data_IF_193771888670
#
_entry.id   IF_193771888670
#
_cell.length_a   1.000
_cell.length_b   1.000
_cell.length_c   1.000
_cell.angle_alpha   90.00
_cell.angle_beta   90.00
_cell.angle_gamma   90.00
#
_symmetry.space_group_name_H-M   'P 1'
#
loop_
_entity.id
_entity.type
_entity.pdbx_description
1 polymer ?
#
# COMPACT_ATOMS: atom_id res chain seq x y z
N UNK A 1 -0.18 -4.65 -1.90
CA UNK A 1 -1.62 -4.37 -3.00
C UNK A 1 -2.19 -5.36 -2.20
N UNK A 2 -3.40 -5.12 -2.38
CA UNK A 2 -4.57 -6.54 -1.79
C UNK A 2 -3.81 -7.92 -2.21
N UNK A 3 -3.24 -8.08 -3.51
CA UNK A 3 -3.43 -9.55 -3.81
C UNK A 3 -2.13 -10.29 -3.10
N UNK A 4 -1.05 -9.13 -2.70
CA UNK A 4 0.06 -10.15 -1.87
C UNK A 4 0.04 -9.36 -0.27
N UNK A 5 -1.32 -9.03 0.28
CA UNK A 5 -1.63 -8.49 1.69
C UNK A 5 -2.56 -9.15 2.73
N UNK A 6 -2.17 -10.22 2.71
CA UNK A 6 -2.92 -11.22 3.48
C UNK A 6 -2.66 -11.31 4.81
N UNK A 7 -3.43 -12.03 5.84
CA UNK A 7 -2.84 -11.99 7.49
C UNK A 7 -1.58 -13.18 7.18
N UNK A 8 -0.31 -12.94 8.04
CA UNK A 8 0.62 -13.67 7.52
C UNK A 8 1.67 -13.99 6.29
N UNK A 9 1.29 -12.65 5.32
CA UNK A 9 1.93 -12.72 4.42
C UNK A 9 3.13 -11.69 4.61
N UNK A 10 2.87 -10.91 5.66
CA UNK A 10 3.82 -9.96 5.98
C UNK A 10 5.48 -10.26 6.53
N UNK A 11 6.30 -9.16 5.92
CA UNK A 11 7.37 -8.80 5.74
C UNK A 11 8.28 -9.54 4.57
N UNK A 12 9.25 -10.48 4.47
CA UNK A 12 10.08 -10.42 3.39
C UNK A 12 9.63 -11.57 2.59
N UNK A 13 8.52 -12.63 3.04
CA UNK A 13 7.50 -13.54 2.09
C UNK A 13 7.20 -12.94 0.81
N UNK A 14 6.17 -12.42 1.87
CA UNK A 14 5.47 -10.97 0.80
C UNK A 14 6.52 -10.55 -0.51
N UNK A 15 7.75 -9.90 -0.67
CA UNK A 15 8.61 -8.94 -1.10
C UNK A 15 9.48 -9.99 -2.05
N UNK A 16 9.48 -10.84 -1.26
CA UNK A 16 10.49 -11.98 -2.27
C UNK A 16 9.32 -12.95 -3.20
N UNK A 17 8.28 -13.21 -2.70
CA UNK A 17 7.59 -13.32 -3.76
C UNK A 17 7.19 -12.10 -5.12
N UNK A 18 6.79 -10.90 -4.58
CA UNK A 18 6.66 -10.03 -5.71
C UNK A 18 8.14 -9.51 -6.79
N UNK A 19 9.67 -9.94 -5.96
CA UNK A 19 10.82 -9.75 -6.49
C UNK A 19 10.63 -11.03 -7.49
N UNK A 20 10.68 -12.23 -7.27
CA UNK A 20 10.16 -13.40 -7.58
C UNK A 20 9.45 -13.15 -9.13
N UNK A 21 8.29 -12.91 -8.97
CA UNK A 21 7.33 -12.92 -10.26
C UNK A 21 7.62 -11.38 -11.16
N UNK A 22 8.98 -10.67 -10.74
CA UNK A 22 9.52 -9.93 -11.85
C UNK A 22 8.48 -8.56 -11.90
N UNK A 23 7.92 -8.53 -10.92
CA UNK A 23 6.75 -7.12 -10.79
C UNK A 23 7.98 -5.37 -10.87
N UNK A 24 7.37 -4.93 -11.59
CA UNK A 24 8.03 -3.48 -10.86
C UNK A 24 7.46 -2.69 -10.36
N UNK A 25 6.07 -2.69 -9.85
CA UNK A 25 5.45 -1.70 -9.05
C UNK A 25 5.04 -3.17 -7.87
N UNK A 26 5.34 -2.37 -6.52
CA UNK A 26 4.22 -2.51 -5.49
C UNK A 26 3.74 -1.99 -4.53
N UNK A 27 3.44 -1.97 -3.33
CA UNK A 27 3.14 -1.16 -2.92
C UNK A 27 2.38 -0.98 -1.22
N UNK A 28 1.72 0.14 -0.82
CA UNK A 28 0.90 0.24 0.44
C UNK A 28 -0.35 0.50 0.20
N UNK A 29 -1.20 -0.79 0.87
CA UNK A 29 -2.63 0.00 1.15
C UNK A 29 -3.23 -0.22 2.48
N UNK A 30 -3.63 1.26 2.72
CA UNK A 30 -4.37 1.35 4.24
C UNK A 30 -6.06 1.62 4.24
N UNK A 31 -6.56 0.45 4.50
CA UNK A 31 -7.93 0.66 4.61
C UNK A 31 -8.30 0.31 5.80
N UNK A 32 -9.89 0.36 6.10
CA UNK A 32 -10.61 0.32 7.13
C UNK A 32 -10.35 -0.60 7.82
N UNK A 33 -10.80 -1.17 9.03
CA UNK A 33 -10.67 -2.67 9.83
C UNK A 33 -12.23 -2.93 9.49
N UNK A 34 -12.51 -4.09 9.09
CA UNK A 34 -13.78 -4.46 9.31
C UNK A 34 -14.15 -5.73 10.09
N UNK A 35 -14.31 -5.77 11.61
CA UNK A 35 -14.44 -7.20 11.83
C UNK A 35 -14.99 -9.03 11.23
N UNK A 36 -15.94 -7.97 10.49
CA UNK A 36 -16.63 -9.67 9.54
C UNK A 36 -16.23 -10.44 8.47
N UNK A 37 -14.72 -9.13 7.91
CA UNK A 37 -14.23 -9.55 6.60
C UNK A 37 -12.81 -9.25 6.82
N UNK A 38 -11.88 -9.88 6.22
CA UNK A 38 -10.52 -9.42 6.27
C UNK A 38 -10.51 -8.40 5.83
N UNK A 39 -10.98 -7.61 4.56
CA UNK A 39 -10.61 -6.62 4.48
C UNK A 39 -12.19 -5.53 4.27
N UNK A 40 -11.42 -4.29 4.78
CA UNK A 40 -11.93 -2.93 4.71
C UNK A 40 -12.48 -2.27 3.60
N UNK A 41 -12.66 -1.14 3.54
CA UNK A 41 -12.90 -0.34 2.34
C UNK A 41 -10.94 0.65 2.20
N UNK A 42 -10.78 0.58 1.15
CA UNK A 42 -9.53 1.26 1.07
C UNK A 42 -9.32 2.85 1.51
N UNK A 43 -8.73 3.35 2.13
CA UNK A 43 -8.34 4.74 2.58
C UNK A 43 -7.16 5.25 1.20
N UNK A 44 -6.22 4.80 1.66
CA UNK A 44 -5.25 5.14 0.46
C UNK A 44 -4.15 3.95 -0.05
N UNK A 45 -3.84 4.21 -1.35
CA UNK A 45 -2.87 3.42 -1.51
C UNK A 45 -1.66 4.37 -2.13
N UNK A 46 -0.47 3.56 -2.25
CA UNK A 46 0.56 4.46 -2.54
C UNK A 46 1.68 3.43 -3.52
N UNK A 47 1.77 3.44 -4.41
CA UNK A 47 2.86 2.71 -5.74
C UNK A 47 4.00 2.87 -4.80
N UNK A 48 4.88 1.62 -5.17
CA UNK A 48 6.55 1.36 -4.39
C UNK A 48 7.26 0.81 -5.69
N UNK A 49 7.69 1.55 -5.96
CA UNK A 49 8.81 1.31 -6.79
C UNK A 49 9.72 -0.16 -6.66
N UNK A 50 9.57 -0.96 -7.81
CA UNK A 50 10.35 -2.02 -7.75
C UNK A 50 11.75 -2.48 -8.46
N UNK A 51 13.01 -2.51 -8.40
CA UNK A 51 14.22 -2.20 -9.22
C UNK A 51 14.99 -3.64 -9.56
N UNK A 52 15.25 -3.91 -10.63
CA UNK A 52 16.07 -4.88 -10.86
C UNK A 52 16.92 -5.60 -9.84
N UNK A 53 17.27 -4.63 -9.02
CA UNK A 53 18.44 -5.28 -8.49
C UNK A 53 18.28 -5.72 -6.97
N UNK A 54 16.25 -5.68 -6.66
CA UNK A 54 16.04 -5.57 -5.16
C UNK A 54 15.75 -7.52 -4.94
N UNK A 55 16.11 -7.33 -3.72
CA UNK A 55 15.31 -8.71 -3.17
C UNK A 55 14.63 -8.32 -2.33
N UNK A 56 13.90 -9.40 -1.81
CA UNK A 56 13.11 -9.55 -0.84
C UNK A 56 12.82 -8.19 0.32
N UNK A 57 14.01 -8.18 1.09
CA UNK A 57 14.68 -7.63 2.79
C UNK A 57 14.74 -5.93 1.51
N UNK A 58 15.15 -5.63 0.53
CA UNK A 58 15.06 -3.91 0.22
C UNK A 58 14.20 -3.60 -0.30
N UNK A 59 13.48 -3.93 -0.69
CA UNK A 59 11.93 -3.87 -1.48
C UNK A 59 10.97 -3.66 0.02
N UNK A 60 11.38 -4.56 0.95
CA UNK A 60 10.59 -4.35 2.41
C UNK A 60 10.89 -3.49 2.91
N UNK A 61 11.98 -2.90 2.96
CA UNK A 61 12.26 -1.71 3.63
C UNK A 61 11.96 -0.56 2.84
N UNK A 62 11.82 -0.51 1.40
CA UNK A 62 11.36 0.32 0.59
C UNK A 62 9.91 0.57 1.37
N UNK A 63 9.00 -0.18 0.91
CA UNK A 63 7.87 -0.31 1.31
C UNK A 63 7.72 0.14 2.65
N UNK A 64 8.26 -0.55 3.50
CA UNK A 64 7.99 0.49 5.06
C UNK A 64 7.95 1.55 4.91
N UNK A 65 9.31 2.61 4.72
CA UNK A 65 8.91 3.86 4.10
C UNK A 65 7.98 4.20 4.02
N UNK A 66 7.30 3.44 2.82
CA UNK A 66 6.15 4.27 2.00
C UNK A 66 5.22 4.29 3.08
N UNK A 67 5.38 3.05 3.81
CA UNK A 67 3.75 3.56 4.93
C UNK A 67 3.81 3.96 6.18
N UNK A 68 5.29 4.13 6.69
CA UNK A 68 5.40 5.23 7.70
C UNK A 68 5.16 6.53 7.41
N UNK A 69 5.73 7.34 6.14
CA UNK A 69 4.82 8.43 5.26
C UNK A 69 3.37 8.36 5.13
N UNK A 70 2.87 7.40 4.74
CA UNK A 70 1.55 7.12 4.49
C UNK A 70 0.65 7.02 5.90
N UNK A 71 0.86 6.20 6.62
CA UNK A 71 -0.13 6.29 7.51
C UNK A 71 -0.42 6.94 8.65
N UNK A 72 0.26 8.15 8.90
CA UNK A 72 0.06 9.37 9.70
C UNK A 72 -0.78 10.24 9.04
N UNK A 73 -0.94 10.11 7.53
CA UNK A 73 -1.55 11.31 6.69
C UNK A 73 -3.04 10.49 6.54
N UNK A 74 -2.87 9.16 6.48
CA UNK A 74 -4.60 8.42 6.66
C UNK A 74 -5.40 8.29 8.20
N UNK A 75 -4.48 8.26 9.12
CA UNK A 75 -4.86 8.42 10.29
C UNK A 75 -5.61 9.87 10.48
N UNK A 76 -4.63 10.81 10.73
CA UNK A 76 -4.85 12.21 10.22
C UNK A 76 -6.41 12.22 9.52
N UNK A 77 -6.61 11.81 8.03
CA UNK A 77 -7.99 12.09 7.28
C UNK A 77 -9.31 11.72 8.26
N UNK A 78 -8.94 10.55 8.58
CA UNK A 78 -9.74 9.64 9.29
C UNK A 78 -10.16 10.54 10.37
N UNK A 79 -9.08 10.91 11.34
CA UNK A 79 -9.74 12.00 12.54
C UNK A 79 -10.51 13.05 12.31
N UNK A 80 -10.00 13.55 11.04
CA UNK A 80 -10.72 15.07 10.85
C UNK A 80 -12.26 14.63 9.92
N UNK A 81 -12.72 13.58 9.47
CA UNK A 81 -13.59 13.77 8.80
C UNK A 81 -13.25 13.87 7.45
N UNK A 82 -12.25 14.23 6.70
CA UNK A 82 -12.18 14.20 4.98
C UNK A 82 -11.90 12.99 4.66
N UNK A 83 -11.66 12.01 5.45
CA UNK A 83 -12.27 10.62 4.84
C UNK A 83 -12.92 9.73 5.86
N UNK A 84 -14.19 9.47 4.82
CA UNK A 84 -15.08 8.75 5.62
C UNK A 84 -15.91 7.82 4.96
N UNK A 85 -16.58 6.89 5.87
CA UNK A 85 -17.59 5.70 5.33
C UNK A 85 -18.81 6.54 4.98
N UNK A 86 -19.52 6.05 3.80
CA UNK A 86 -20.95 6.97 4.08
C UNK A 86 -21.95 5.58 4.17
N UNK A 87 -22.83 5.65 3.91
CA UNK A 87 -24.14 4.58 4.25
C UNK A 87 -23.80 3.28 3.87
N UNK A 88 -23.42 3.19 2.70
CA UNK A 88 -23.04 2.12 1.83
C UNK A 88 -21.70 1.49 1.84
N UNK A 89 -20.85 1.93 2.93
CA UNK A 89 -19.83 1.49 3.43
C UNK A 89 -18.67 1.76 2.21
N UNK A 90 -18.60 2.87 1.30
CA UNK A 90 -18.24 3.50 0.73
C UNK A 90 -17.07 4.40 0.93
N UNK A 91 -15.91 4.47 0.49
CA UNK A 91 -15.07 5.67 1.14
C UNK A 91 -15.42 6.93 0.49
N UNK A 92 -15.58 8.25 1.16
CA UNK A 92 -15.85 9.29 0.34
C UNK A 92 -14.90 10.25 1.04
N UNK A 93 -14.29 11.42 0.21
CA UNK A 93 -13.10 12.08 0.49
C UNK A 93 -11.69 11.36 -0.47
N UNK A 94 -10.56 12.41 0.11
CA UNK A 94 -9.10 11.77 0.33
C UNK A 94 -8.10 12.27 1.04
N UNK A 95 -7.53 11.21 1.05
CA UNK A 95 -6.16 11.63 1.97
C UNK A 95 -5.04 12.66 0.96
N UNK A 96 -4.85 13.53 1.53
CA UNK A 96 -3.72 14.12 1.43
C UNK A 96 -2.67 13.70 1.16
N UNK A 97 -2.24 13.25 0.03
CA UNK A 97 -0.81 12.44 0.34
C UNK A 97 0.49 13.02 -0.65
N UNK A 98 1.37 12.67 0.06
CA UNK A 98 3.21 13.35 -0.64
C UNK A 98 2.88 12.87 -2.00
N UNK A 99 3.80 13.83 -2.58
CA UNK A 99 4.43 13.65 -3.91
C UNK A 99 4.63 12.00 -4.39
N UNK A 100 3.93 11.38 -5.55
CA UNK A 100 4.30 10.24 -5.91
C UNK A 100 5.74 10.02 -6.21
N UNK A 101 6.16 8.84 -5.62
CA UNK A 101 8.18 8.35 -5.79
C UNK A 101 7.93 8.54 -7.08
N UNK A 102 9.07 8.83 -7.53
CA UNK A 102 9.68 8.32 -8.93
C UNK A 102 9.63 6.96 -9.13
N UNK A 103 8.98 5.92 -10.30
CA UNK A 103 8.67 5.02 -10.54
C UNK A 103 9.47 4.36 -11.89
N UNK A 104 10.26 3.19 -11.69
CA UNK A 104 11.16 2.70 -12.70
C UNK A 104 10.72 2.68 -13.75
N UNK A 105 11.16 2.87 -14.94
CA UNK A 105 10.70 2.79 -16.51
C UNK A 105 9.83 1.71 -16.54
N UNK A 106 8.48 1.33 -16.99
CA UNK A 106 7.64 -0.14 -17.11
C UNK A 106 8.16 -0.58 -18.54
N UNK A 107 9.34 -0.73 -18.91
CA UNK A 107 9.41 -1.50 -20.31
C UNK A 107 9.12 -2.56 -20.47
N UNK A 108 8.82 -2.74 -21.49
CA UNK A 108 8.22 -3.95 -22.38
C UNK A 108 9.11 -4.61 -22.82
N UNK A 109 9.87 -6.01 -21.93
CA UNK A 109 10.46 -6.67 -23.23
C UNK A 109 10.16 -7.51 -24.08
#
# INVERSE_FOLDING_TARGET
LPAFGGEGMYGSRVHDAVVAQGARVSGVTVHFVDEHYDRGAIIAQWPVPVYATDTGTTLAARVLRAEHRLLPRAVAAVASGAVRLDPHGRVVGAVDLPELPELPELNVR
#
